data_IF_549127040602
#
_entry.id   IF_549127040602
#
_cell.length_a   1.000
_cell.length_b   1.000
_cell.length_c   1.000
_cell.angle_alpha   90.00
_cell.angle_beta   90.00
_cell.angle_gamma   90.00
#
_symmetry.space_group_name_H-M   'P 1'
#
loop_
_entity.id
_entity.type
_entity.pdbx_description
1 polymer ?
#
# COMPACT_ATOMS: atom_id res chain seq x y z
N UNK A 1 67.85 -11.79 25.03
CA UNK A 1 66.92 -11.15 25.84
C UNK A 1 66.63 -10.09 24.94
N UNK A 2 65.34 -9.60 24.97
CA UNK A 2 65.10 -8.55 24.38
C UNK A 2 64.99 -7.57 25.24
N UNK A 3 64.52 -7.97 26.92
CA UNK A 3 64.39 -6.63 27.76
C UNK A 3 65.96 -5.74 27.64
N UNK A 4 67.13 -5.98 27.20
CA UNK A 4 68.31 -5.02 27.05
C UNK A 4 67.93 -3.81 26.58
N UNK A 5 67.06 -3.86 25.36
CA UNK A 5 66.85 -2.79 24.80
C UNK A 5 65.34 -2.04 24.91
N UNK A 6 64.88 -2.51 25.78
CA UNK A 6 63.93 -1.27 26.77
C UNK A 6 62.71 -1.67 25.64
N UNK A 7 62.56 -2.75 25.00
CA UNK A 7 61.42 -3.16 24.41
C UNK A 7 60.30 -3.63 26.09
N UNK A 8 59.39 -3.30 26.28
CA UNK A 8 58.41 -4.05 27.83
C UNK A 8 57.51 -5.42 26.50
N UNK A 9 57.01 -6.09 27.74
CA UNK A 9 57.18 -7.78 27.47
C UNK A 9 55.24 -7.18 27.28
N UNK A 10 54.73 -5.65 27.16
CA UNK A 10 53.20 -5.45 27.19
C UNK A 10 53.44 -5.49 25.53
N UNK A 11 52.27 -6.36 24.84
CA UNK A 11 52.29 -6.18 23.72
C UNK A 11 50.57 -5.63 23.34
N UNK A 12 51.36 -4.24 22.66
CA UNK A 12 50.75 -3.07 22.42
C UNK A 12 49.73 -2.27 23.25
N UNK A 13 50.21 -1.20 22.81
CA UNK A 13 49.67 -0.18 23.40
C UNK A 13 48.13 0.14 23.87
N UNK A 14 47.21 -0.64 23.02
CA UNK A 14 45.82 -1.15 23.35
C UNK A 14 45.61 -1.68 24.58
N UNK A 15 44.70 -1.21 25.54
CA UNK A 15 44.69 -1.75 26.72
C UNK A 15 43.33 -2.54 26.67
N UNK A 16 42.15 -2.06 26.16
CA UNK A 16 41.09 -2.70 25.72
C UNK A 16 40.65 -2.11 24.19
N UNK A 17 39.68 -2.51 23.88
CA UNK A 17 38.45 -2.49 22.62
C UNK A 17 37.35 -2.39 23.28
N UNK A 18 36.42 -1.33 23.74
CA UNK A 18 34.52 -1.10 23.66
C UNK A 18 34.33 -0.90 22.14
N UNK A 19 32.99 -1.58 22.23
CA UNK A 19 31.94 -1.04 21.01
C UNK A 19 31.35 -0.26 21.70
N UNK A 20 31.29 0.80 20.59
CA UNK A 20 30.43 2.17 20.90
C UNK A 20 28.97 1.95 20.41
N UNK A 21 28.24 2.54 19.56
CA UNK A 21 26.94 2.86 19.31
C UNK A 21 26.65 1.76 18.33
N UNK A 22 25.84 1.30 17.92
CA UNK A 22 25.99 0.03 16.94
C UNK A 22 26.62 -1.13 16.83
N UNK A 23 27.67 -0.74 17.89
CA UNK A 23 28.61 -2.44 17.99
C UNK A 23 27.96 -2.82 19.19
N UNK A 24 28.35 -4.53 19.34
CA UNK A 24 28.71 -5.04 20.49
C UNK A 24 29.92 -5.76 20.54
N UNK A 25 30.71 -6.28 21.56
CA UNK A 25 31.61 -7.29 21.69
C UNK A 25 33.03 -6.14 22.64
N UNK A 26 33.84 -6.60 22.02
CA UNK A 26 35.29 -6.12 22.42
C UNK A 26 36.09 -7.08 23.42
N UNK A 27 37.01 -6.50 24.14
CA UNK A 27 38.12 -7.25 24.73
C UNK A 27 39.01 -6.25 25.57
N UNK A 28 39.08 -6.65 26.42
CA UNK A 28 40.47 -6.13 27.44
C UNK A 28 41.88 -6.77 27.29
N UNK A 29 41.80 -8.21 27.02
CA UNK A 29 43.26 -8.73 26.35
C UNK A 29 42.66 -9.42 25.21
N UNK A 30 44.11 -10.08 24.40
CA UNK A 30 43.66 -10.88 23.36
C UNK A 30 43.30 -10.66 21.89
N UNK A 31 42.31 -11.37 21.24
CA UNK A 31 41.88 -10.75 20.61
C UNK A 31 40.17 -10.22 20.31
N UNK A 32 39.62 -8.85 20.35
CA UNK A 32 38.93 -8.15 20.28
C UNK A 32 37.60 -8.67 18.91
N UNK A 33 36.75 -9.48 19.10
CA UNK A 33 35.47 -8.83 18.16
C UNK A 33 34.70 -8.08 18.53
N UNK A 34 34.41 -7.46 17.21
CA UNK A 34 33.26 -6.54 17.40
C UNK A 34 32.20 -6.56 16.50
N UNK A 35 31.19 -7.08 16.79
CA UNK A 35 29.89 -7.30 15.77
C UNK A 35 29.24 -5.72 15.57
N UNK A 36 28.14 -5.74 14.04
CA UNK A 36 27.17 -4.79 14.09
C UNK A 36 26.17 -5.24 15.05
N UNK A 37 25.74 -4.86 15.94
CA UNK A 37 24.64 -5.13 16.73
C UNK A 37 23.46 -4.29 16.01
N UNK A 38 22.31 -4.81 15.28
CA UNK A 38 21.10 -4.13 14.76
C UNK A 38 19.84 -3.75 15.69
N UNK A 39 19.87 -4.58 17.15
CA UNK A 39 19.07 -4.34 17.83
C UNK A 39 19.61 -2.70 18.84
N UNK A 40 21.06 -2.11 18.16
CA UNK A 40 20.97 -1.05 19.01
C UNK A 40 20.22 0.25 18.65
N UNK A 41 19.12 0.57 19.01
CA UNK A 41 18.10 1.77 19.00
C UNK A 41 18.92 3.05 19.05
N UNK A 42 19.51 3.19 19.31
CA UNK A 42 20.80 4.44 18.76
C UNK A 42 20.99 4.61 18.13
N UNK A 43 21.74 3.61 17.26
CA UNK A 43 21.69 3.85 15.78
C UNK A 43 20.92 3.34 14.62
N UNK A 44 20.09 2.25 14.82
CA UNK A 44 19.09 1.41 14.16
C UNK A 44 17.60 1.83 14.36
N UNK A 45 17.08 1.42 13.30
CA UNK A 45 15.61 1.88 13.31
C UNK A 45 14.57 0.87 12.41
N UNK A 46 13.39 0.75 12.03
CA UNK A 46 12.71 0.42 11.07
C UNK A 46 11.78 1.43 10.89
N UNK A 47 11.74 2.43 11.96
CA UNK A 47 11.14 3.56 11.80
C UNK A 47 11.45 5.11 11.48
N UNK A 48 10.50 5.87 10.71
CA UNK A 48 11.46 6.91 10.44
C UNK A 48 11.61 8.45 11.00
N UNK A 49 13.00 8.22 11.30
CA UNK A 49 13.43 8.81 12.69
C UNK A 49 14.74 9.75 11.85
N UNK A 50 15.09 10.55 12.56
CA UNK A 50 16.19 11.61 11.54
C UNK A 50 17.58 10.63 12.19
N UNK A 51 18.59 10.87 11.69
CA UNK A 51 20.00 10.51 12.25
C UNK A 51 20.42 9.07 12.53
N UNK A 52 19.35 8.08 12.20
CA UNK A 52 19.18 6.80 12.30
C UNK A 52 19.36 5.97 10.64
N UNK A 53 20.00 5.02 11.16
CA UNK A 53 20.58 3.65 9.52
C UNK A 53 18.90 3.55 9.74
N UNK A 54 18.25 2.82 8.50
CA UNK A 54 17.43 1.99 8.41
C UNK A 54 17.79 0.68 8.76
N UNK A 55 17.17 -0.28 9.07
CA UNK A 55 17.01 -1.38 9.60
C UNK A 55 15.55 -1.95 9.13
N UNK A 56 15.36 -3.07 8.08
CA UNK A 56 14.03 -3.46 8.00
C UNK A 56 13.70 -3.99 8.89
N UNK A 57 12.17 -4.25 9.15
CA UNK A 57 11.29 -5.10 10.21
C UNK A 57 10.99 -6.33 10.06
N UNK A 58 10.95 -7.61 10.40
CA UNK A 58 10.32 -8.74 10.62
C UNK A 58 9.80 -9.14 9.45
N UNK A 59 8.91 -8.12 8.77
CA UNK A 59 8.12 -8.18 7.55
C UNK A 59 9.09 -7.66 6.28
N UNK A 60 10.11 -7.09 6.28
CA UNK A 60 11.28 -6.75 5.16
C UNK A 60 10.55 -5.29 5.00
N UNK A 61 9.91 -4.54 5.89
CA UNK A 61 9.31 -3.14 5.68
C UNK A 61 10.26 -1.84 6.23
N UNK A 62 10.35 -0.73 6.10
CA UNK A 62 10.93 -0.02 6.80
C UNK A 62 9.98 1.55 5.98
N UNK A 63 10.15 2.44 7.47
CA UNK A 63 9.30 3.85 6.97
C UNK A 63 10.52 4.35 6.36
N UNK A 64 10.49 5.56 5.65
CA UNK A 64 10.73 6.97 5.33
C UNK A 64 9.39 7.82 5.28
N UNK A 65 10.11 9.39 5.55
CA UNK A 65 9.50 10.70 5.57
C UNK A 65 9.35 11.16 3.73
N UNK A 66 10.62 11.22 2.86
CA UNK A 66 10.11 11.51 1.36
C UNK A 66 10.80 10.54 0.77
N UNK A 67 10.31 10.04 -0.18
CA UNK A 67 11.60 8.84 -0.97
C UNK A 67 11.75 9.61 -2.65
N UNK A 68 12.83 9.70 -2.86
CA UNK A 68 13.48 10.54 -3.67
C UNK A 68 13.90 9.40 -4.85
N UNK A 69 13.31 8.39 -5.62
CA UNK A 69 13.65 7.42 -6.25
C UNK A 69 13.11 7.02 -7.72
N UNK A 70 13.61 5.98 -8.83
CA UNK A 70 12.85 5.35 -9.84
C UNK A 70 12.30 4.47 -9.41
N UNK A 71 10.98 3.98 -8.99
CA UNK A 71 10.00 3.11 -9.06
C UNK A 71 9.84 2.17 -10.73
N UNK A 72 10.31 1.07 -10.33
CA UNK A 72 10.28 0.72 -11.77
C UNK A 72 9.01 -0.42 -12.17
N UNK A 73 8.40 -1.12 -10.69
CA UNK A 73 7.68 -1.94 -10.24
C UNK A 73 6.83 -1.56 -9.36
N UNK A 74 5.67 -1.89 -9.18
CA UNK A 74 4.31 -2.25 -8.52
C UNK A 74 3.71 -3.74 -8.43
N UNK A 75 3.60 -3.89 -6.96
CA UNK A 75 3.38 -5.49 -7.09
C UNK A 75 1.84 -5.20 -6.91
N UNK A 76 1.02 -4.60 -6.75
CA UNK A 76 0.01 -4.12 -7.53
C UNK A 76 -0.75 -2.82 -8.74
N UNK A 77 -1.78 -2.94 -9.07
CA UNK A 77 -2.38 -2.69 -10.19
C UNK A 77 -3.08 -1.37 -10.54
N UNK A 78 -3.65 -1.00 -8.93
CA UNK A 78 -4.33 0.29 -9.12
C UNK A 78 -3.68 1.99 -8.17
N UNK A 79 -4.15 2.83 -8.94
CA UNK A 79 -4.29 4.01 -7.63
C UNK A 79 -5.63 4.31 -7.04
N UNK A 80 -5.72 4.45 -5.87
CA UNK A 80 -6.74 4.50 -5.16
C UNK A 80 -6.63 5.61 -4.14
N UNK A 81 -7.79 6.28 -3.49
CA UNK A 81 -7.83 7.49 -3.19
C UNK A 81 -8.57 6.99 -1.75
N UNK A 82 -8.31 7.50 -0.24
CA UNK A 82 -9.18 7.41 0.67
C UNK A 82 -10.07 8.23 1.17
N UNK A 83 -11.66 7.71 0.78
CA UNK A 83 -12.67 8.42 1.25
C UNK A 83 -13.04 8.08 2.71
N UNK A 84 -14.28 9.04 3.41
CA UNK A 84 -15.05 8.96 4.24
C UNK A 84 -16.22 8.71 3.19
N UNK A 85 -16.88 7.04 4.11
CA UNK A 85 -17.90 6.56 3.72
C UNK A 85 -19.02 6.45 4.70
N UNK A 86 -20.37 6.22 4.22
CA UNK A 86 -21.44 6.25 5.16
C UNK A 86 -21.51 4.98 5.90
N UNK A 87 -20.58 3.86 5.25
CA UNK A 87 -20.60 2.59 5.97
C UNK A 87 -19.11 1.63 5.78
N UNK A 88 -18.75 0.63 6.27
CA UNK A 88 -18.29 -0.46 5.78
C UNK A 88 -18.08 -1.25 4.46
N UNK A 89 -17.90 -0.96 3.00
CA UNK A 89 -17.64 -1.21 2.16
C UNK A 89 -16.73 -2.03 1.68
N UNK A 90 -16.95 -3.63 1.43
CA UNK A 90 -16.16 -4.73 0.55
C UNK A 90 -15.38 -4.01 -0.53
N UNK A 91 -14.41 -4.73 -0.99
CA UNK A 91 -13.52 -4.65 -2.18
C UNK A 91 -14.21 -4.69 -3.46
N UNK A 92 -14.64 -4.13 -4.26
CA UNK A 92 -15.02 -4.64 -5.41
C UNK A 92 -16.58 -3.57 -5.51
N UNK A 93 -16.71 -3.26 -4.52
CA UNK A 93 -17.77 -2.29 -4.20
C UNK A 93 -18.47 -1.20 -5.07
N UNK A 94 -19.14 -1.06 -6.01
CA UNK A 94 -19.43 0.73 -6.77
C UNK A 94 -19.73 1.62 -5.81
N UNK A 95 -18.62 3.00 -5.86
CA UNK A 95 -19.41 3.42 -5.21
C UNK A 95 -19.59 4.86 -5.91
N UNK A 96 -20.89 5.94 -5.51
CA UNK A 96 -20.79 7.67 -6.07
C UNK A 96 -20.23 8.63 -4.98
N UNK A 97 -20.07 9.62 -5.49
CA UNK A 97 -20.37 10.68 -4.51
C UNK A 97 -21.77 10.81 -3.97
N UNK A 98 -21.71 11.41 -2.38
CA UNK A 98 -22.91 11.76 -1.89
C UNK A 98 -22.77 10.73 -0.52
N UNK A 99 -24.06 10.99 -0.28
CA UNK A 99 -24.67 10.64 1.14
C UNK A 99 -24.51 11.72 2.77
N UNK A 100 -24.45 10.80 3.79
CA UNK A 100 -23.86 11.82 4.67
C UNK A 100 -22.56 12.06 4.87
N UNK A 101 -21.37 11.15 4.20
CA UNK A 101 -20.27 11.42 4.07
C UNK A 101 -20.11 11.64 2.64
N UNK A 102 -18.58 11.78 2.26
CA UNK A 102 -17.79 11.83 0.55
C UNK A 102 -18.37 10.69 -0.48
N UNK A 103 -18.55 9.48 0.10
CA UNK A 103 -19.35 8.39 -0.86
C UNK A 103 -20.14 7.10 0.14
N UNK A 104 -20.74 6.58 -1.32
CA UNK A 104 -22.02 6.23 -0.83
C UNK A 104 -22.32 5.01 -1.98
N UNK A 105 -23.05 3.93 -1.53
CA UNK A 105 -23.76 3.15 -3.28
C UNK A 105 -24.92 3.90 -3.82
N UNK A 106 -25.63 3.08 -4.78
CA UNK A 106 -26.83 4.24 -5.81
C UNK A 106 -27.53 2.87 -5.96
N UNK A 107 -28.86 3.46 -5.84
CA UNK A 107 -29.75 2.82 -6.61
C UNK A 107 -30.07 3.13 -7.95
N UNK A 108 -29.57 4.12 -8.52
CA UNK A 108 -29.52 4.82 -9.96
C UNK A 108 -28.87 4.18 -10.56
N UNK A 109 -29.70 3.38 -11.98
CA UNK A 109 -28.85 3.24 -12.85
C UNK A 109 -27.96 4.23 -14.14
N UNK A 110 -26.85 3.69 -13.90
CA UNK A 110 -25.68 4.66 -14.62
C UNK A 110 -25.90 6.14 -14.08
N UNK A 111 -26.02 6.07 -12.71
CA UNK A 111 -25.54 7.22 -12.10
C UNK A 111 -24.11 8.05 -12.22
N UNK A 112 -24.91 9.33 -13.10
CA UNK A 112 -23.24 10.33 -13.23
C UNK A 112 -21.98 10.30 -12.26
N UNK A 113 -22.78 10.20 -10.93
CA UNK A 113 -22.12 10.75 -9.83
C UNK A 113 -20.71 9.15 -9.69
N UNK A 114 -21.02 8.16 -10.63
CA UNK A 114 -19.68 7.24 -9.77
C UNK A 114 -18.56 7.81 -10.27
N UNK A 115 -17.95 7.33 -8.58
CA UNK A 115 -16.55 7.86 -8.65
C UNK A 115 -15.27 6.36 -8.56
N UNK A 116 -15.56 5.50 -8.89
CA UNK A 116 -14.88 4.50 -8.36
C UNK A 116 -15.06 2.93 -8.10
N UNK A 117 -14.16 2.15 -7.39
CA UNK A 117 -14.83 0.75 -7.15
C UNK A 117 -13.84 0.61 -5.89
N UNK A 118 -14.72 0.12 -4.87
CA UNK A 118 -13.12 -0.08 -3.44
C UNK A 118 -12.48 -1.04 -4.21
N UNK A 119 -10.97 -0.69 -3.75
CA UNK A 119 -10.32 -1.45 -3.90
C UNK A 119 -9.23 -2.68 -2.89
N UNK A 120 -9.00 -3.82 -3.71
CA UNK A 120 -8.21 -4.78 -2.55
C UNK A 120 -7.34 -4.26 -1.63
N UNK A 121 -6.06 -4.10 -2.83
CA UNK A 121 -4.72 -3.29 -2.43
C UNK A 121 -4.02 -2.77 -3.58
N UNK A 122 -4.08 -1.24 -3.16
CA UNK A 122 -4.01 -0.46 -3.76
C UNK A 122 -2.21 -0.17 -4.43
N UNK A 123 -1.51 -0.21 -5.29
CA UNK A 123 -0.40 -0.03 -5.50
C UNK A 123 -0.15 1.34 -5.17
N UNK A 124 -0.63 2.18 -4.83
CA UNK A 124 -0.94 3.52 -4.44
C UNK A 124 -2.03 3.82 -3.57
N UNK A 125 -1.71 4.51 -2.74
CA UNK A 125 -2.68 5.18 -2.02
C UNK A 125 -2.17 6.06 -1.41
N UNK A 126 -3.31 7.07 -2.02
CA UNK A 126 -3.55 8.43 -1.55
C UNK A 126 -4.20 9.09 -0.98
N UNK A 127 -4.19 10.26 0.05
CA UNK A 127 -5.14 10.51 1.19
C UNK A 127 -4.88 9.49 2.14
N UNK A 128 -3.44 9.07 2.11
CA UNK A 128 -3.84 7.71 3.42
C UNK A 128 -3.54 8.64 4.67
N UNK A 129 -3.99 9.59 5.20
CA UNK A 129 -4.38 9.94 6.99
C UNK A 129 -5.71 10.81 6.36
N UNK A 130 -6.49 10.41 5.67
CA UNK A 130 -8.27 10.38 5.51
C UNK A 130 -8.74 9.97 7.07
N UNK A 131 -9.36 10.25 8.32
CA UNK A 131 -9.78 10.05 9.17
C UNK A 131 -11.23 10.27 9.39
N UNK A 132 -12.01 9.01 9.50
CA UNK A 132 -13.36 8.75 9.59
C UNK A 132 -13.60 7.53 10.35
N UNK A 133 -15.12 7.44 10.85
CA UNK A 133 -15.76 6.13 11.26
C UNK A 133 -15.63 5.02 10.48
N UNK A 134 -15.91 5.51 8.84
CA UNK A 134 -15.68 4.14 7.87
C UNK A 134 -14.37 4.95 6.89
N UNK A 135 -13.71 4.43 6.35
CA UNK A 135 -12.94 4.96 5.63
C UNK A 135 -12.23 3.77 4.36
N UNK A 136 -12.76 4.20 2.96
CA UNK A 136 -12.49 3.33 2.32
C UNK A 136 -11.69 3.80 0.96
N UNK A 137 -10.62 2.98 0.46
CA UNK A 137 -9.67 3.06 -0.78
C UNK A 137 -10.54 2.81 -2.34
N UNK A 138 -10.58 4.08 -2.77
CA UNK A 138 -11.64 3.77 -3.97
C UNK A 138 -10.97 3.83 -5.05
N UNK A 139 -10.43 3.13 -6.30
CA UNK A 139 -9.55 2.83 -6.91
C UNK A 139 -10.60 3.78 -8.08
N UNK A 140 -9.12 5.07 -8.35
CA UNK A 140 -9.79 6.10 -9.66
C UNK A 140 -9.11 5.63 -10.42
N UNK A 141 -7.93 4.90 -10.77
CA UNK A 141 -7.27 4.56 -11.96
C UNK A 141 -6.79 2.64 -11.94
N UNK A 142 -6.91 1.76 -13.04
CA UNK A 142 -6.25 0.90 -12.97
C UNK A 142 -6.90 -0.64 -13.05
N UNK A 143 -6.39 -1.62 -12.43
CA UNK A 143 -7.11 -2.77 -12.36
C UNK A 143 -7.57 -3.49 -11.23
N UNK A 144 -8.87 -3.50 -10.83
CA UNK A 144 -9.50 -3.66 -9.47
C UNK A 144 -10.66 -4.43 -9.92
N UNK A 145 -11.13 -5.86 -8.51
CA UNK A 145 -12.03 -6.68 -8.95
C UNK A 145 -13.25 -5.25 -8.79
N UNK A 146 -14.76 -5.84 -9.59
CA UNK A 146 -15.80 -5.50 -9.40
C UNK A 146 -17.33 -6.29 -9.22
N UNK A 147 -17.74 -5.85 -8.28
CA UNK A 147 -19.30 -6.65 -7.77
C UNK A 147 -20.40 -6.12 -9.37
N UNK A 148 -21.03 -7.20 -10.11
CA UNK A 148 -21.64 -7.15 -11.26
C UNK A 148 -22.59 -7.61 -11.09
N UNK A 149 -24.05 -7.03 -11.38
CA UNK A 149 -24.86 -7.74 -11.77
C UNK A 149 -25.05 -8.34 -13.13
N UNK A 150 -25.88 -9.22 -13.71
CA UNK A 150 -26.48 -10.01 -14.81
C UNK A 150 -24.90 -10.31 -15.84
N UNK A 151 -25.10 -10.67 -16.96
CA UNK A 151 -23.96 -11.01 -18.03
C UNK A 151 -23.56 -10.21 -18.35
N UNK A 152 -21.71 -10.55 -18.36
CA UNK A 152 -20.65 -9.59 -18.62
C UNK A 152 -19.85 -10.15 -19.27
N UNK A 153 -19.40 -9.82 -20.85
CA UNK A 153 -18.48 -10.18 -21.64
C UNK A 153 -17.69 -9.47 -21.99
N UNK A 154 -16.37 -9.66 -22.06
CA UNK A 154 -14.70 -8.94 -21.77
C UNK A 154 -14.80 -8.10 -22.65
N UNK A 155 -14.57 -6.71 -22.32
CA UNK A 155 -14.46 -5.28 -23.18
C UNK A 155 -16.04 -4.77 -22.86
N UNK A 156 -17.33 -5.32 -22.43
CA UNK A 156 -18.27 -4.49 -22.03
C UNK A 156 -17.89 -3.04 -20.94
N UNK A 157 -18.73 -2.19 -21.42
CA UNK A 157 -18.64 -0.89 -20.57
C UNK A 157 -19.42 -0.86 -19.14
N UNK A 158 -19.11 -0.49 -18.31
CA UNK A 158 -19.90 -1.14 -16.73
C UNK A 158 -19.85 0.82 -16.67
N UNK A 159 -21.47 0.65 -16.14
CA UNK A 159 -22.40 1.93 -15.22
C UNK A 159 -22.49 1.29 -13.57
N UNK A 160 -22.74 2.25 -13.07
CA UNK A 160 -23.45 1.83 -11.71
C UNK A 160 -24.85 1.02 -12.05
N UNK A 161 -25.09 0.17 -11.53
CA UNK A 161 -26.48 -0.53 -11.29
C UNK A 161 -27.53 0.07 -10.69
N UNK A 162 -28.75 -0.58 -10.76
CA UNK A 162 -29.99 -0.30 -9.51
C UNK A 162 -29.67 -1.20 -8.26
N UNK A 163 -29.17 -1.83 -8.05
CA UNK A 163 -28.77 -2.77 -7.41
C UNK A 163 -27.29 -1.82 -6.37
N UNK A 164 -27.46 -1.84 -5.23
CA UNK A 164 -26.55 -1.08 -4.70
C UNK A 164 -24.92 -1.69 -4.40
N UNK A 165 -24.13 -0.75 -4.68
CA UNK A 165 -22.62 -1.48 -4.82
C UNK A 165 -22.14 -2.18 -6.18
N UNK A 166 -23.07 -2.70 -6.97
CA UNK A 166 -23.14 -3.45 -8.01
C UNK A 166 -22.89 -2.19 -9.74
N UNK A 167 -22.19 -3.17 -10.34
CA UNK A 167 -22.20 -2.13 -11.95
C UNK A 167 -23.10 -3.41 -12.67
N UNK A 168 -23.09 -2.81 -13.74
CA UNK A 168 -23.86 -3.78 -15.02
C UNK A 168 -23.52 -3.20 -16.10
N UNK A 169 -23.51 -4.14 -17.40
CA UNK A 169 -23.24 -3.51 -18.49
C UNK A 169 -23.91 -2.16 -18.87
N UNK A 170 -23.29 -0.93 -19.43
CA UNK A 170 -23.99 0.35 -19.90
C UNK A 170 -24.89 -0.01 -21.32
N UNK A 171 -25.61 0.65 -21.41
CA UNK A 171 -27.03 0.84 -22.82
C UNK A 171 -25.89 1.89 -23.25
N UNK A 172 -25.99 1.76 -24.54
CA UNK A 172 -26.22 3.51 -25.23
C UNK A 172 -26.53 4.55 -24.74
N UNK A 173 -27.34 4.58 -24.68
CA UNK A 173 -28.05 5.82 -23.25
C UNK A 173 -27.59 5.77 -22.12
N UNK A 174 -26.46 4.80 -21.20
CA UNK A 174 -25.91 5.05 -20.32
C UNK A 174 -24.47 5.69 -20.76
N UNK A 175 -23.85 5.25 -21.85
CA UNK A 175 -22.46 5.60 -22.41
C UNK A 175 -22.19 6.41 -22.91
N UNK A 176 -22.88 7.50 -23.52
CA UNK A 176 -22.92 8.99 -23.61
C UNK A 176 -22.38 9.99 -23.03
N UNK A 177 -22.08 9.30 -21.62
CA UNK A 177 -21.47 10.35 -20.62
C UNK A 177 -20.03 9.51 -20.07
N UNK A 178 -18.66 10.29 -20.40
CA UNK A 178 -17.53 9.77 -19.87
C UNK A 178 -17.95 9.64 -17.90
N UNK A 179 -19.04 10.59 -17.27
CA UNK A 179 -19.00 10.52 -16.16
C UNK A 179 -20.03 9.32 -15.34
N UNK A 180 -20.50 8.59 -15.79
CA UNK A 180 -21.64 7.54 -16.16
C UNK A 180 -20.55 6.24 -16.25
N UNK A 181 -19.41 6.40 -16.41
CA UNK A 181 -18.57 4.77 -16.54
C UNK A 181 -17.61 4.52 -15.66
N UNK A 182 -18.15 3.52 -14.67
CA UNK A 182 -17.28 2.80 -13.46
C UNK A 182 -16.02 2.12 -14.41
N UNK A 183 -16.48 1.39 -15.94
CA UNK A 183 -15.13 1.05 -15.99
C UNK A 183 -15.71 0.51 -17.23
N UNK A 184 -14.47 -0.80 -17.78
CA UNK A 184 -14.70 -1.57 -18.76
C UNK A 184 -13.83 -3.01 -18.45
N UNK A 185 -14.92 -3.98 -18.37
CA UNK A 185 -14.38 -5.17 -18.16
C UNK A 185 -13.50 -6.34 -18.96
N UNK A 186 -12.37 -6.93 -18.23
CA UNK A 186 -11.29 -7.38 -18.72
C UNK A 186 -11.47 -8.87 -18.26
N UNK A 187 -12.74 -9.83 -17.86
CA UNK A 187 -13.14 -10.83 -17.72
C UNK A 187 -14.63 -10.61 -17.68
N UNK A 188 -15.19 -12.03 -18.53
CA UNK A 188 -16.19 -12.50 -18.20
C UNK A 188 -16.91 -12.83 -17.38
N UNK A 189 -18.59 -12.88 -17.15
CA UNK A 189 -19.00 -13.07 -16.42
C UNK A 189 -20.51 -13.76 -17.26
N UNK A 190 -21.34 -15.42 -17.53
CA UNK A 190 -22.10 -15.47 -18.50
C UNK A 190 -22.91 -16.28 -17.80
N UNK A 191 -23.00 -15.76 -16.55
CA UNK A 191 -24.88 -15.96 -15.73
C UNK A 191 -25.52 -14.49 -15.34
N UNK A 192 -26.95 -14.91 -14.73
CA UNK A 192 -27.84 -14.14 -14.77
C UNK A 192 -27.76 -12.76 -13.28
N UNK A 193 -26.76 -14.33 -12.86
CA UNK A 193 -26.77 -13.90 -11.08
C UNK A 193 -25.58 -12.74 -10.74
N UNK A 194 -25.66 -12.02 -9.69
CA UNK A 194 -24.93 -11.22 -9.13
C UNK A 194 -23.41 -12.33 -8.76
N UNK A 195 -22.24 -11.13 -9.23
CA UNK A 195 -20.67 -12.38 -9.20
C UNK A 195 -19.80 -10.79 -9.76
N UNK A 196 -18.36 -11.32 -9.96
CA UNK A 196 -17.18 -10.35 -9.56
C UNK A 196 -16.32 -10.71 -10.81
N UNK A 197 -16.07 -9.42 -11.55
CA UNK A 197 -15.33 -9.61 -12.73
C UNK A 197 -14.17 -8.27 -12.68
N UNK A 198 -13.27 -9.00 -12.76
CA UNK A 198 -11.67 -7.66 -13.35
C UNK A 198 -12.00 -6.85 -14.21
N UNK A 199 -12.19 -5.55 -13.84
CA UNK A 199 -12.04 -3.97 -14.69
C UNK A 199 -11.20 -3.46 -15.03
N UNK A 200 -11.07 -2.37 -15.76
CA UNK A 200 -10.00 -1.25 -15.51
C UNK A 200 -11.20 -0.20 -15.69
N UNK A 201 -10.91 0.42 -14.23
CA UNK A 201 -11.42 1.64 -13.87
C UNK A 201 -10.41 2.81 -14.78
#
# INVERSE_FOLDING_TARGET
>A
KITSYGYTTTVGDITAVVAGNGLSGGASSGSATLNVDLTDTAVFTSTNTASKAVVRDGSGNFAAGTISATATQAQYADLAENYVADADYEPGTVLILGGEHEVTTTDEAGSYKAVGVVSTDPAHLMNSTCEGEHVVAVALRGRVPCKVIGNVNKGDVLVASDTPGYAMVGSMAHTLSPLQIVGRAITSKLDAGNGVVEIIV
#
